data_IF_728512544209
#
_entry.id   IF_728512544209
#
_cell.length_a   1.000
_cell.length_b   1.000
_cell.length_c   1.000
_cell.angle_alpha   90.00
_cell.angle_beta   90.00
_cell.angle_gamma   90.00
#
_symmetry.space_group_name_H-M   'P 1'
#
loop_
_entity.id
_entity.type
_entity.pdbx_description
1 polymer ?
#
# COMPACT_ATOMS: atom_id res chain seq x y z
N UNK A 1 5.26 -15.07 4.46
CA UNK A 1 4.93 -14.62 3.17
C UNK A 1 3.08 -14.46 2.98
N UNK A 2 2.62 -15.03 3.60
CA UNK A 2 1.73 -15.05 3.75
C UNK A 2 0.62 -13.56 4.14
N UNK A 3 1.32 -13.13 4.80
CA UNK A 3 1.03 -11.53 4.71
C UNK A 3 0.73 -10.78 3.63
N UNK A 4 1.99 -10.88 2.88
CA UNK A 4 2.23 -9.79 1.93
C UNK A 4 1.10 -10.81 0.64
N UNK A 5 0.87 -12.13 0.66
CA UNK A 5 -0.19 -12.36 -0.47
C UNK A 5 -1.13 -12.25 -0.54
N UNK A 6 -2.06 -12.32 1.03
CA UNK A 6 -3.21 -11.67 1.27
C UNK A 6 -3.22 -10.10 1.12
N UNK A 7 -2.18 -9.34 1.43
CA UNK A 7 -2.16 -8.11 1.11
C UNK A 7 -2.81 -7.62 -0.17
N UNK A 8 -2.12 -8.13 -0.81
CA UNK A 8 -1.72 -7.91 -2.83
C UNK A 8 -3.28 -8.36 -3.08
N UNK A 9 -3.44 -9.85 -2.61
CA UNK A 9 -5.36 -10.35 -2.97
C UNK A 9 -6.22 -8.51 -2.40
N UNK A 10 -5.87 -8.04 -1.82
CA UNK A 10 -7.35 -6.84 -1.46
C UNK A 10 -6.72 -6.10 -2.30
N UNK A 11 -5.65 -5.70 -2.80
CA UNK A 11 -5.51 -4.68 -4.17
C UNK A 11 -6.36 -5.04 -5.56
N UNK A 12 -6.78 -6.90 -5.87
CA UNK A 12 -7.75 -7.19 -6.96
C UNK A 12 -9.01 -6.62 -6.95
N UNK A 13 -9.38 -6.85 -5.04
CA UNK A 13 -11.09 -6.36 -4.78
C UNK A 13 -11.06 -5.27 -4.98
N UNK A 14 -10.31 -4.52 -3.34
CA UNK A 14 -10.67 -2.93 -3.25
C UNK A 14 -9.59 -1.66 -2.81
N UNK A 15 -8.61 -1.79 -3.85
CA UNK A 15 -7.33 -0.83 -4.12
C UNK A 15 -8.08 0.74 -3.95
N UNK A 16 -9.00 0.71 -4.51
CA UNK A 16 -10.19 2.18 -4.05
C UNK A 16 -10.56 2.36 -2.34
N UNK A 17 -10.23 1.35 -1.71
CA UNK A 17 -10.58 1.67 -0.41
C UNK A 17 -9.64 1.47 0.47
N UNK A 18 -8.18 1.52 -0.10
CA UNK A 18 -6.78 1.99 0.68
C UNK A 18 -7.00 3.53 1.17
N UNK A 19 -6.17 3.60 2.06
CA UNK A 19 -5.82 5.20 2.55
C UNK A 19 -5.03 6.00 1.12
N UNK A 20 -5.88 6.86 0.97
CA UNK A 20 -5.03 8.38 0.09
C UNK A 20 -3.85 8.78 0.57
N UNK A 21 -2.83 8.33 -0.44
CA UNK A 21 -1.30 9.11 0.26
C UNK A 21 -1.07 10.53 0.08
N UNK A 22 -2.38 11.48 -0.76
CA UNK A 22 -1.54 12.33 -0.63
C UNK A 22 -3.87 13.00 -1.24
N UNK A 23 -4.02 14.18 -0.86
CA UNK A 23 -5.42 14.80 -1.20
C UNK A 23 -5.39 14.43 -2.64
N UNK A 24 -4.98 15.67 -3.22
CA UNK A 24 -4.66 15.93 -4.70
C UNK A 24 -4.52 14.87 -5.70
N UNK A 25 -3.89 13.44 -5.18
CA UNK A 25 -3.35 12.63 -6.10
C UNK A 25 -4.69 11.23 -5.82
N UNK A 26 -5.79 11.10 -6.04
CA UNK A 26 -6.74 9.92 -5.65
C UNK A 26 -6.54 8.65 -5.97
N UNK A 27 -5.58 8.65 -7.13
CA UNK A 27 -4.93 7.17 -7.63
C UNK A 27 -3.76 6.87 -6.68
N UNK A 28 -2.88 7.82 -5.64
CA UNK A 28 -1.70 7.43 -4.90
C UNK A 28 -2.28 7.06 -3.78
N UNK A 29 -1.92 5.91 -3.64
CA UNK A 29 -2.68 5.31 -2.16
C UNK A 29 -1.60 4.40 -1.67
N UNK A 30 -1.84 4.07 -0.04
CA UNK A 30 -0.95 3.36 0.79
C UNK A 30 -2.10 2.39 1.32
N UNK A 31 -0.74 1.13 1.27
CA UNK A 31 -1.42 -0.66 2.11
C UNK A 31 -0.55 -1.19 2.85
N UNK A 32 -0.80 -0.82 3.86
CA UNK A 32 -0.57 -1.20 5.44
C UNK A 32 -0.15 -2.62 5.39
N UNK A 33 1.22 -3.83 5.68
CA UNK A 33 1.08 -4.90 5.58
C UNK A 33 1.36 -5.05 6.49
N UNK A 34 0.73 -5.90 7.69
CA UNK A 34 1.01 -6.17 9.34
C UNK A 34 2.04 -7.89 8.91
N UNK A 35 2.99 -7.58 8.99
CA UNK A 35 4.04 -8.15 9.14
C UNK A 35 5.17 -8.01 10.27
N UNK A 36 5.61 -9.09 11.09
CA UNK A 36 6.61 -8.76 12.18
C UNK A 36 6.03 -7.88 13.07
N UNK A 37 7.59 -7.51 13.66
CA UNK A 37 6.75 -6.63 14.81
C UNK A 37 6.36 -5.10 14.63
N UNK A 38 6.89 -4.68 13.20
CA UNK A 38 6.95 -3.14 12.96
C UNK A 38 5.89 -2.87 11.75
N UNK A 39 5.44 -3.91 11.15
CA UNK A 39 5.04 -3.51 9.85
C UNK A 39 5.52 -2.92 8.59
N UNK A 40 4.83 -3.15 7.00
CA UNK A 40 5.47 -2.43 6.27
C UNK A 40 4.38 -1.37 5.61
N UNK A 41 4.88 -0.46 4.44
CA UNK A 41 3.54 0.29 4.22
C UNK A 41 3.79 0.07 2.74
N UNK A 42 3.59 -0.40 1.92
CA UNK A 42 3.38 -0.34 0.24
C UNK A 42 2.51 1.12 0.24
N UNK A 43 3.45 1.83 -0.74
CA UNK A 43 3.07 3.16 -1.87
C UNK A 43 2.61 2.35 -3.52
N UNK A 44 1.33 2.63 -3.64
CA UNK A 44 1.08 2.47 -4.97
C UNK A 44 0.67 3.32 -5.52
N UNK A 45 0.10 3.36 -6.93
CA UNK A 45 -0.56 4.10 -7.51
C UNK A 45 -1.92 3.61 -8.69
N UNK A 46 -2.94 3.32 -8.82
CA UNK A 46 -4.03 2.69 -9.46
C UNK A 46 -4.00 3.33 -11.21
N UNK A 47 -3.43 2.42 -12.23
CA UNK A 47 -3.76 2.79 -13.73
C UNK A 47 -4.62 2.52 -14.09
N UNK A 48 -5.12 2.90 -14.89
CA UNK A 48 -6.30 3.10 -15.90
C UNK A 48 -6.73 1.41 -16.11
N UNK A 49 -7.63 0.98 -16.07
CA UNK A 49 -7.63 -0.86 -15.85
C UNK A 49 -7.79 -1.57 -14.54
N UNK A 50 -6.93 -2.09 -14.78
CA UNK A 50 -6.68 -3.73 -13.63
C UNK A 50 -5.30 -3.29 -13.02
N UNK A 51 -4.36 -2.57 -13.67
CA UNK A 51 -3.16 -2.78 -13.42
C UNK A 51 -3.31 -1.90 -12.00
N UNK A 52 -2.27 -2.14 -11.08
CA UNK A 52 -1.51 -1.38 -9.99
C UNK A 52 -0.02 -1.57 -9.91
N UNK A 53 0.78 -0.52 -9.81
CA UNK A 53 2.10 -0.05 -9.55
C UNK A 53 2.42 -0.20 -8.25
N UNK A 54 3.36 -1.02 -7.73
CA UNK A 54 4.10 -0.67 -6.75
C UNK A 54 4.98 0.32 -6.67
N UNK A 55 4.90 1.71 -6.37
CA UNK A 55 6.17 2.54 -6.35
C UNK A 55 7.27 2.32 -5.54
N UNK A 56 6.48 2.10 -3.67
CA UNK A 56 8.07 1.90 -3.02
C UNK A 56 7.05 1.14 -2.02
N UNK A 57 8.36 0.40 -1.50
CA UNK A 57 7.81 -0.83 0.37
C UNK A 57 8.67 0.08 1.14
N UNK A 58 8.24 0.04 2.26
CA UNK A 58 9.17 1.04 3.49
C UNK A 58 8.93 0.50 4.34
N UNK A 59 9.77 0.30 5.61
CA UNK A 59 8.91 -0.09 7.37
C UNK A 59 8.02 0.96 7.88
N UNK A 60 7.49 0.68 8.71
CA UNK A 60 6.14 1.24 9.17
C UNK A 60 6.87 2.42 10.70
N UNK A 61 8.27 2.03 10.89
CA UNK A 61 8.72 2.63 11.81
C UNK A 61 10.09 3.33 11.37
N UNK A 62 10.17 3.31 10.15
CA UNK A 62 11.06 4.26 9.94
C UNK A 62 10.41 5.64 9.49
N UNK A 63 9.43 6.04 9.39
CA UNK A 63 8.89 7.19 9.78
C UNK A 63 8.69 8.11 10.93
N UNK A 64 8.98 7.36 11.74
CA UNK A 64 8.33 7.97 13.41
C UNK A 64 10.20 8.80 13.90
N UNK A 65 10.56 9.28 12.36
CA UNK A 65 12.38 9.95 12.94
C UNK A 65 11.94 11.59 11.43
N UNK A 66 10.96 11.98 11.43
CA UNK A 66 10.99 13.29 10.61
C UNK A 66 10.48 14.02 11.37
#
# INVERSE_FOLDING_TARGET
>A
MEAIKGTVELLHFSRFSCRKSLPDRPFLRELIIPVGSGGYVAMFEIEPGTTVNILAVRHQREEDFQ
#
